data_IF_294418641344
#
_entry.id   IF_294418641344
#
_cell.length_a   1.000
_cell.length_b   1.000
_cell.length_c   1.000
_cell.angle_alpha   90.00
_cell.angle_beta   90.00
_cell.angle_gamma   90.00
#
_symmetry.space_group_name_H-M   'P 1'
#
loop_
_entity.id
_entity.type
_entity.pdbx_description
1 polymer ?
#
# COMPACT_ATOMS: atom_id res chain seq x y z
N UNK A 1 1.56 -42.16 -7.14
CA UNK A 1 1.80 -41.15 -7.29
C UNK A 1 1.88 -40.60 -9.31
N UNK A 2 1.04 -40.62 -10.41
CA UNK A 2 1.07 -40.72 -11.87
C UNK A 2 0.57 -39.08 -11.96
N UNK A 3 0.00 -38.04 -11.72
CA UNK A 3 -1.02 -37.47 -12.28
C UNK A 3 0.06 -35.86 -11.86
N UNK A 4 0.21 -35.45 -13.00
CA UNK A 4 0.98 -33.92 -12.73
C UNK A 4 -0.53 -32.65 -12.68
N UNK A 5 -0.97 -32.53 -11.43
CA UNK A 5 -1.71 -32.15 -12.16
C UNK A 5 -1.70 -30.63 -11.35
N UNK A 6 -0.53 -30.58 -10.75
CA UNK A 6 0.19 -28.67 -10.24
C UNK A 6 0.46 -28.04 -11.64
N UNK A 7 0.13 -26.74 -11.60
CA UNK A 7 0.35 -25.89 -12.72
C UNK A 7 1.43 -25.35 -11.67
N UNK A 8 2.81 -24.77 -12.90
CA UNK A 8 3.08 -24.11 -12.62
C UNK A 8 3.64 -22.47 -13.34
N UNK A 9 3.05 -21.72 -13.65
CA UNK A 9 3.08 -20.51 -14.43
C UNK A 9 4.36 -19.39 -13.70
N UNK A 10 4.66 -19.27 -14.95
CA UNK A 10 6.09 -18.26 -15.38
C UNK A 10 5.65 -16.96 -16.01
N UNK A 11 5.75 -16.01 -15.57
CA UNK A 11 5.21 -14.82 -16.19
C UNK A 11 6.31 -13.90 -16.21
N UNK A 12 7.36 -13.64 -17.28
CA UNK A 12 8.69 -12.44 -17.20
C UNK A 12 7.92 -11.07 -17.56
N UNK A 13 8.17 -10.50 -16.73
CA UNK A 13 7.59 -9.03 -16.61
C UNK A 13 8.21 -8.35 -17.61
N UNK A 14 9.48 -8.20 -17.93
CA UNK A 14 10.36 -7.46 -18.84
C UNK A 14 9.66 -8.23 -20.57
N UNK A 15 10.00 -9.01 -20.52
CA UNK A 15 9.35 -9.79 -22.00
C UNK A 15 7.90 -9.31 -22.17
N UNK A 16 7.55 -9.33 -21.02
CA UNK A 16 5.86 -8.90 -21.56
C UNK A 16 4.94 -7.32 -22.52
N UNK A 17 4.02 -7.98 -22.78
CA UNK A 17 3.45 -6.82 -23.65
C UNK A 17 2.93 -5.87 -22.79
N UNK A 18 3.22 -5.59 -21.33
CA UNK A 18 2.51 -4.66 -20.22
C UNK A 18 2.87 -3.03 -20.61
N UNK A 19 2.43 -2.35 -20.57
CA UNK A 19 2.41 -0.43 -20.28
C UNK A 19 3.76 -0.57 -19.30
N UNK A 20 4.86 0.53 -19.67
CA UNK A 20 6.08 0.35 -19.10
C UNK A 20 5.97 0.83 -17.31
N UNK A 21 4.61 1.83 -16.89
CA UNK A 21 4.71 2.28 -16.06
C UNK A 21 3.94 0.94 -14.85
N UNK A 22 3.33 -0.25 -15.46
CA UNK A 22 3.28 -1.31 -14.88
C UNK A 22 4.22 -2.23 -14.67
N UNK A 23 5.20 -2.39 -15.54
CA UNK A 23 6.45 -3.03 -15.53
C UNK A 23 7.16 -2.32 -14.92
N UNK A 24 7.61 -1.32 -14.38
CA UNK A 24 8.20 -0.21 -13.52
C UNK A 24 7.46 -0.86 -11.86
N UNK A 25 5.90 -0.87 -11.69
CA UNK A 25 5.72 -0.92 -10.44
C UNK A 25 5.86 -2.13 -10.17
N UNK A 26 5.86 -3.60 -10.78
CA UNK A 26 5.98 -4.88 -10.65
C UNK A 26 7.55 -5.38 -10.27
N UNK A 27 8.53 -4.60 -10.86
CA UNK A 27 9.96 -4.65 -11.03
C UNK A 27 10.10 -3.56 -9.45
N UNK A 28 9.89 -2.67 -9.07
CA UNK A 28 10.09 -1.56 -8.08
C UNK A 28 9.68 -2.70 -6.44
N UNK A 29 7.94 -3.50 -6.86
CA UNK A 29 7.37 -4.15 -5.59
C UNK A 29 8.42 -5.74 -5.70
N UNK A 30 8.46 -5.44 -3.89
CA UNK A 30 9.22 -6.57 -3.06
C UNK A 30 8.11 -7.24 -2.84
N UNK A 31 7.68 -8.56 -3.74
CA UNK A 31 6.38 -9.33 -3.58
C UNK A 31 7.24 -10.93 -3.62
N UNK A 32 7.09 -11.79 -2.80
CA UNK A 32 6.96 -13.52 -2.47
C UNK A 32 6.86 -14.38 -4.28
N UNK A 33 6.32 -13.82 -4.81
CA UNK A 33 5.72 -14.41 -5.99
C UNK A 33 6.70 -14.07 -7.24
N UNK A 34 7.13 -12.80 -7.26
CA UNK A 34 8.39 -12.01 -8.26
C UNK A 34 9.76 -12.66 -7.55
N UNK A 35 10.55 -13.14 -8.81
CA UNK A 35 12.00 -13.58 -8.43
C UNK A 35 12.77 -12.10 -8.96
N UNK A 36 14.15 -12.09 -8.40
CA UNK A 36 14.48 -10.98 -8.32
C UNK A 36 15.43 -11.02 -9.95
N UNK A 37 15.52 -11.39 -10.73
CA UNK A 37 15.19 -11.77 -12.27
C UNK A 37 13.93 -10.92 -12.41
N UNK A 38 13.23 -10.83 -11.97
CA UNK A 38 12.32 -9.88 -12.48
C UNK A 38 10.78 -10.85 -13.43
N UNK A 39 10.77 -12.01 -12.50
CA UNK A 39 9.63 -13.38 -13.09
C UNK A 39 8.80 -13.60 -12.17
N UNK A 40 7.70 -13.53 -12.84
CA UNK A 40 6.15 -13.72 -11.35
C UNK A 40 6.62 -15.49 -11.62
N UNK A 41 6.77 -16.33 -10.43
CA UNK A 41 6.58 -17.79 -10.60
C UNK A 41 5.35 -18.23 -9.46
N UNK A 42 4.35 -18.15 -10.04
CA UNK A 42 3.18 -19.10 -8.90
C UNK A 42 3.20 -20.64 -9.50
N UNK A 43 3.08 -20.86 -8.06
CA UNK A 43 2.65 -22.54 -8.23
C UNK A 43 0.85 -22.61 -7.65
N UNK A 44 0.32 -23.80 -8.44
CA UNK A 44 -0.92 -23.93 -8.16
C UNK A 44 -1.44 -25.44 -7.54
N UNK A 45 -1.56 -25.61 -6.90
CA UNK A 45 -1.69 -27.05 -6.55
C UNK A 45 -3.22 -27.58 -5.34
N UNK A 46 -4.02 -26.25 -5.43
CA UNK A 46 -5.32 -26.70 -4.80
C UNK A 46 -6.18 -28.30 -4.99
N UNK A 47 -5.99 -27.91 -6.56
CA UNK A 47 -7.45 -28.61 -7.10
C UNK A 47 -6.99 -30.16 -7.70
N UNK A 48 -7.66 -30.97 -7.72
CA UNK A 48 -7.21 -31.97 -8.21
C UNK A 48 -7.43 -32.26 -9.63
N UNK A 49 -8.17 -30.93 -10.25
CA UNK A 49 -8.25 -31.03 -12.00
C UNK A 49 -6.98 -29.79 -12.29
N UNK A 50 -6.45 -30.34 -13.04
CA UNK A 50 -5.49 -29.34 -14.06
C UNK A 50 -6.19 -28.05 -14.26
N UNK A 51 -7.25 -27.83 -15.26
CA UNK A 51 -7.71 -26.87 -15.66
C UNK A 51 -8.27 -25.55 -13.89
N UNK A 52 -8.71 -26.40 -13.38
CA UNK A 52 -9.04 -25.75 -12.31
C UNK A 52 -7.51 -25.17 -11.66
N UNK A 53 -6.53 -25.82 -11.44
CA UNK A 53 -5.47 -25.26 -11.24
C UNK A 53 -4.58 -23.97 -11.68
N UNK A 54 -5.52 -23.99 -13.51
CA UNK A 54 -4.79 -23.50 -14.07
C UNK A 54 -5.44 -21.94 -14.29
N UNK A 55 -6.50 -22.13 -14.11
CA UNK A 55 -7.27 -20.80 -13.59
C UNK A 55 -7.24 -19.80 -12.34
N UNK A 56 -7.03 -21.19 -11.34
CA UNK A 56 -6.40 -20.86 -10.20
C UNK A 56 -4.93 -19.91 -10.58
N UNK A 57 -4.22 -20.52 -11.47
CA UNK A 57 -2.71 -19.57 -11.56
C UNK A 57 -2.86 -18.31 -11.85
N UNK A 58 -3.93 -18.39 -12.98
CA UNK A 58 -4.31 -16.92 -13.80
C UNK A 58 -4.89 -15.99 -13.08
N UNK A 59 -6.08 -16.32 -11.80
CA UNK A 59 -6.37 -15.58 -10.66
C UNK A 59 -5.62 -14.77 -10.06
N UNK A 60 -4.56 -15.78 -9.10
CA UNK A 60 -3.72 -15.35 -8.78
C UNK A 60 -2.73 -14.07 -9.58
N UNK A 61 -2.60 -14.25 -10.92
CA UNK A 61 -1.96 -13.67 -11.11
C UNK A 61 -1.84 -12.31 -11.67
N UNK A 62 -3.69 -12.14 -11.99
CA UNK A 62 -4.45 -11.38 -12.41
C UNK A 62 -4.77 -9.93 -10.90
N UNK A 63 -4.62 -10.72 -9.62
CA UNK A 63 -4.97 -10.28 -8.39
C UNK A 63 -3.81 -9.59 -7.84
N UNK A 64 -2.58 -9.96 -8.20
CA UNK A 64 -1.12 -9.52 -8.06
C UNK A 64 -0.91 -8.31 -8.55
N UNK A 65 -1.03 -8.40 -9.85
CA UNK A 65 -1.12 -7.46 -11.08
C UNK A 65 -2.15 -6.17 -10.25
N UNK A 66 -3.04 -6.48 -9.86
CA UNK A 66 -3.96 -5.03 -9.46
C UNK A 66 -3.91 -4.67 -8.48
N UNK A 67 -3.03 -5.27 -7.20
CA UNK A 67 -2.58 -5.13 -5.99
C UNK A 67 -1.59 -3.88 -6.09
N UNK A 68 -0.02 -4.57 -7.01
CA UNK A 68 0.65 -4.17 -7.06
C UNK A 68 0.93 -2.68 -7.84
N UNK A 69 0.08 -2.47 -8.42
CA UNK A 69 -0.51 -1.50 -9.07
C UNK A 69 -1.67 -0.35 -9.06
N UNK A 70 -2.33 -0.68 -7.77
CA UNK A 70 -2.94 0.17 -7.25
C UNK A 70 -2.20 1.86 -6.84
N UNK A 71 -2.87 2.56 -7.20
CA UNK A 71 -2.07 3.82 -6.78
C UNK A 71 -2.63 4.42 -6.25
N UNK A 72 -2.05 4.43 -4.79
CA UNK A 72 -2.61 5.30 -3.76
C UNK A 72 -2.52 6.58 -3.75
N UNK A 73 -3.70 6.65 -3.17
CA UNK A 73 -4.08 8.65 -3.25
C UNK A 73 -3.49 9.44 -2.54
N UNK A 74 -2.51 10.48 -3.38
CA UNK A 74 -1.61 11.20 -2.60
C UNK A 74 -2.20 11.85 -0.86
N UNK A 75 -2.26 11.91 -0.29
CA UNK A 75 -2.30 12.21 1.37
C UNK A 75 -2.01 13.43 1.28
N UNK A 76 -3.15 14.86 1.14
CA UNK A 76 -2.84 16.24 1.38
C UNK A 76 -2.67 16.31 2.90
N UNK A 77 -1.76 16.77 3.59
CA UNK A 77 -1.73 17.36 4.66
C UNK A 77 -2.51 18.38 5.80
N UNK A 78 -3.62 17.72 6.38
CA UNK A 78 -4.80 18.53 6.89
C UNK A 78 -4.03 19.72 7.89
N UNK A 79 -4.15 20.98 7.81
CA UNK A 79 -4.21 21.84 8.43
C UNK A 79 -4.87 21.78 9.42
N UNK A 80 -4.56 22.62 10.94
CA UNK A 80 -4.81 22.60 12.58
C UNK A 80 -6.39 23.63 12.14
N UNK A 81 -7.49 22.79 12.72
CA UNK A 81 -8.54 23.50 12.61
C UNK A 81 -8.88 25.13 12.88
N UNK A 82 -9.71 25.92 12.29
CA UNK A 82 -10.10 26.94 12.47
C UNK A 82 -10.30 27.07 14.69
N UNK A 83 -11.10 26.31 14.94
CA UNK A 83 -11.25 26.32 16.03
C UNK A 83 -10.32 25.59 17.17
N UNK A 84 -9.21 25.03 17.03
CA UNK A 84 -8.46 24.48 17.46
C UNK A 84 -6.91 25.74 17.35
N UNK A 85 -7.37 26.98 16.20
CA UNK A 85 -6.16 28.23 16.58
C UNK A 85 -7.34 28.89 17.69
N UNK A 86 -8.45 29.06 17.58
CA UNK A 86 -9.07 29.74 18.75
C UNK A 86 -9.12 29.52 19.76
N UNK A 87 -8.97 28.25 20.29
CA UNK A 87 -8.94 28.08 21.16
C UNK A 87 -7.52 27.76 22.04
N UNK A 88 -6.64 28.10 21.40
CA UNK A 88 -5.33 28.40 21.89
C UNK A 88 -5.09 29.65 22.03
N UNK A 89 -5.57 30.61 21.36
CA UNK A 89 -5.29 32.04 21.62
C UNK A 89 -6.61 32.42 22.54
N UNK A 90 -7.34 31.73 22.97
CA UNK A 90 -7.98 32.15 23.95
C UNK A 90 -7.34 31.59 25.48
N UNK A 91 -6.96 30.21 25.30
CA UNK A 91 -6.46 29.82 26.36
C UNK A 91 -5.15 30.63 26.86
N UNK A 92 -4.29 30.96 25.72
CA UNK A 92 -2.81 31.88 25.81
C UNK A 92 -3.56 33.33 26.86
N UNK A 93 -4.93 33.99 26.09
CA UNK A 93 -4.82 34.98 26.74
C UNK A 93 -5.26 34.70 28.21
N UNK A 94 -6.09 33.91 28.70
CA UNK A 94 -6.66 33.35 30.01
C UNK A 94 -5.23 33.33 31.07
N UNK A 95 -4.12 32.62 30.65
CA UNK A 95 -3.30 32.36 30.96
C UNK A 95 -2.11 33.74 31.20
N UNK A 96 -2.28 34.69 30.46
CA UNK A 96 -1.83 35.70 30.52
C UNK A 96 -2.37 36.63 31.79
N UNK A 97 -3.74 37.07 31.62
CA UNK A 97 -4.45 37.35 32.24
C UNK A 97 -4.53 36.99 33.81
N UNK A 98 -4.16 35.52 34.45
CA UNK A 98 -3.92 34.94 35.26
C UNK A 98 -2.82 35.28 35.77
N UNK A 99 -1.60 35.03 35.08
CA UNK A 99 -0.56 35.68 35.50
C UNK A 99 -0.03 36.71 35.74
N UNK A 100 -1.07 38.00 34.76
CA UNK A 100 -1.08 39.24 35.38
C UNK A 100 -1.46 39.75 36.83
N UNK A 101 -2.74 39.13 36.94
CA UNK A 101 -3.20 38.85 38.82
C UNK A 101 -1.82 38.53 39.87
N UNK A 102 -1.24 37.90 39.23
CA UNK A 102 -0.25 37.44 40.45
C UNK A 102 0.92 37.96 40.54
N UNK A 103 1.67 38.97 39.59
CA UNK A 103 2.20 39.99 39.97
C UNK A 103 2.12 40.56 41.27
N UNK A 104 3.58 40.68 41.49
CA UNK A 104 4.26 41.34 42.84
C UNK A 104 2.91 42.73 43.07
N UNK A 105 1.88 42.79 43.91
CA UNK A 105 1.13 43.89 44.10
C UNK A 105 2.17 44.90 45.19
N UNK A 106 2.63 46.21 44.61
CA UNK A 106 3.23 46.89 45.05
C UNK A 106 1.92 47.96 46.09
N UNK A 107 2.33 47.69 47.67
CA UNK A 107 2.08 48.80 48.23
C UNK A 107 2.86 50.01 48.70
#
# INVERSE_FOLDING_TARGET
NKASTAIHLRFDIKASSLPEFYKERLLAASHHLISADGVVIIKAQEYRSQEMNREAAIARLVALIKELTAVQKSRRETRPTRASKERRLASKAQKSSVKALRGKVRQ
#
